data_IF_942695378281
#
_entry.id   IF_942695378281
#
_cell.length_a   1.000
_cell.length_b   1.000
_cell.length_c   1.000
_cell.angle_alpha   90.00
_cell.angle_beta   90.00
_cell.angle_gamma   90.00
#
_symmetry.space_group_name_H-M   'P 1'
#
loop_
_entity.id
_entity.type
_entity.pdbx_description
1 polymer ?
#
# COMPACT_ATOMS: atom_id res chain seq x y z
N UNK A 1 -5.05 38.63 -25.32
CA UNK A 1 -4.80 38.70 -23.84
C UNK A 1 -5.66 37.74 -23.33
N UNK A 2 -5.33 36.18 -24.02
CA UNK A 2 -6.43 35.33 -23.24
C UNK A 2 -6.23 34.48 -22.90
N UNK A 3 -5.55 33.99 -21.15
CA UNK A 3 -5.38 32.98 -20.52
C UNK A 3 -5.57 33.13 -18.99
N UNK A 4 -6.21 31.68 -18.66
CA UNK A 4 -6.91 31.76 -17.04
C UNK A 4 -8.38 31.63 -16.85
N UNK A 5 -9.05 30.90 -17.39
CA UNK A 5 -10.21 30.03 -16.82
C UNK A 5 -10.45 28.67 -17.34
N UNK A 6 -9.91 28.10 -18.30
CA UNK A 6 -9.98 26.27 -18.07
C UNK A 6 -9.41 25.71 -17.15
N UNK A 7 -7.88 26.01 -16.82
CA UNK A 7 -7.17 25.03 -15.52
C UNK A 7 -7.86 24.67 -14.39
N UNK A 8 -8.49 25.76 -14.04
CA UNK A 8 -9.56 25.53 -12.54
C UNK A 8 -10.34 24.42 -12.83
N UNK A 9 -11.23 24.55 -13.91
CA UNK A 9 -12.18 23.02 -13.70
C UNK A 9 -11.43 21.82 -13.65
N UNK A 10 -10.56 21.59 -15.06
CA UNK A 10 -10.17 19.85 -14.57
C UNK A 10 -9.20 20.07 -13.05
N UNK A 11 -8.35 20.82 -12.40
CA UNK A 11 -7.90 20.83 -11.29
C UNK A 11 -9.05 20.81 -10.07
N UNK A 12 -9.98 21.26 -10.18
CA UNK A 12 -11.31 20.98 -9.28
C UNK A 12 -12.03 19.17 -9.55
N UNK A 13 -12.11 19.03 -10.79
CA UNK A 13 -12.08 17.43 -11.22
C UNK A 13 -11.27 16.74 -10.92
N UNK A 14 -9.91 16.70 -10.69
CA UNK A 14 -9.30 15.83 -9.89
C UNK A 14 -8.85 15.61 -8.61
N UNK A 15 -9.14 16.84 -8.06
CA UNK A 15 -9.36 16.72 -6.74
C UNK A 15 -11.14 16.30 -6.13
N UNK A 16 -11.56 16.21 -7.19
CA UNK A 16 -13.20 15.43 -6.46
C UNK A 16 -12.37 13.73 -6.33
N UNK A 17 -11.75 13.35 -7.37
CA UNK A 17 -11.08 12.20 -7.25
C UNK A 17 -10.58 11.82 -6.26
N UNK A 18 -9.51 12.07 -5.88
CA UNK A 18 -8.27 12.20 -4.78
C UNK A 18 -9.28 11.82 -3.15
N UNK A 19 -10.63 12.48 -2.67
CA UNK A 19 -11.48 12.49 -1.61
C UNK A 19 -12.74 11.71 -1.85
N UNK A 20 -13.16 11.12 -3.01
CA UNK A 20 -13.76 10.37 -2.78
C UNK A 20 -13.51 8.81 -1.88
N UNK A 21 -14.66 9.10 -0.90
CA UNK A 21 -14.11 7.30 0.22
C UNK A 21 -14.15 6.38 -0.59
N UNK A 22 -13.53 5.04 -0.02
CA UNK A 22 -13.58 3.79 -0.33
C UNK A 22 -14.64 3.40 -1.06
N UNK A 23 -15.88 4.26 -0.32
CA UNK A 23 -17.44 3.81 -0.77
C UNK A 23 -18.04 3.94 -2.17
N UNK A 24 -17.67 5.40 -2.44
CA UNK A 24 -17.82 5.84 -4.09
C UNK A 24 -17.17 5.22 -5.23
N UNK A 25 -15.94 4.78 -4.78
CA UNK A 25 -15.32 4.01 -6.25
C UNK A 25 -15.27 2.59 -6.04
N UNK A 26 -16.34 2.34 -5.18
CA UNK A 26 -16.51 0.63 -5.20
C UNK A 26 -17.91 0.04 -6.54
N UNK A 27 -18.49 1.64 -6.81
CA UNK A 27 -19.14 1.28 -7.78
C UNK A 27 -18.51 1.44 -8.70
N UNK A 28 -17.92 2.15 -9.71
CA UNK A 28 -17.23 2.70 -10.62
C UNK A 28 -16.44 1.62 -11.81
N UNK A 29 -15.50 0.81 -11.13
CA UNK A 29 -14.91 0.01 -12.25
C UNK A 29 -13.78 -0.47 -11.36
N UNK A 30 -14.21 -1.97 -11.03
CA UNK A 30 -13.04 -3.37 -10.08
C UNK A 30 -11.74 -3.38 -11.20
N UNK A 31 -12.24 -3.21 -12.20
CA UNK A 31 -10.58 -3.50 -12.89
C UNK A 31 -9.40 -2.39 -12.84
N UNK A 32 -9.94 -1.21 -12.96
CA UNK A 32 -8.42 -0.38 -13.06
C UNK A 32 -7.40 -0.41 -11.42
N UNK A 33 -8.22 -0.42 -10.53
CA UNK A 33 -8.28 -0.48 -9.44
C UNK A 33 -6.95 -1.38 -9.02
N UNK A 34 -6.91 -2.75 -9.21
CA UNK A 34 -6.08 -3.87 -9.35
C UNK A 34 -4.81 -3.95 -9.99
N UNK A 35 -4.62 -3.24 -11.64
CA UNK A 35 -4.08 -3.47 -11.69
C UNK A 35 -2.75 -1.69 -11.42
N UNK A 36 -3.37 -0.77 -11.21
CA UNK A 36 -2.90 0.09 -10.46
C UNK A 36 -2.02 -0.29 -9.59
N UNK A 37 -2.15 -1.25 -8.68
CA UNK A 37 -1.96 -1.56 -7.25
C UNK A 37 -0.66 -2.15 -7.36
N UNK A 38 -0.66 -2.82 -8.37
CA UNK A 38 0.94 -3.31 -8.97
C UNK A 38 1.76 -2.34 -9.22
N UNK A 39 1.45 -1.42 -9.94
CA UNK A 39 2.31 -0.53 -10.72
C UNK A 39 2.48 1.21 -9.21
N UNK A 40 1.42 1.11 -8.32
CA UNK A 40 1.36 2.18 -7.70
C UNK A 40 2.34 2.12 -6.21
N UNK A 41 3.01 1.25 -6.08
CA UNK A 41 3.80 1.05 -4.68
C UNK A 41 4.79 1.74 -4.63
N UNK A 42 5.43 2.85 -5.46
CA UNK A 42 6.59 3.63 -4.89
C UNK A 42 6.19 5.26 -6.12
N UNK A 43 6.25 4.98 -7.36
CA UNK A 43 6.39 5.83 -8.06
C UNK A 43 5.45 7.40 -8.52
N UNK A 44 4.02 7.20 -7.39
CA UNK A 44 3.49 8.97 -7.72
C UNK A 44 3.40 9.66 -6.37
N UNK A 45 3.91 8.70 -5.03
CA UNK A 45 4.07 10.26 -3.71
C UNK A 45 5.02 10.80 -3.79
N UNK A 46 6.26 10.53 -4.37
CA UNK A 46 7.19 11.90 -4.53
C UNK A 46 7.67 12.87 -5.16
N UNK A 47 6.32 12.93 -6.25
CA UNK A 47 6.40 14.42 -7.22
C UNK A 47 5.62 14.92 -7.21
N UNK A 48 4.99 15.03 -6.23
CA UNK A 48 3.08 15.81 -6.19
C UNK A 48 3.40 17.07 -4.93
N UNK A 49 4.11 16.42 -3.73
CA UNK A 49 4.37 17.10 -2.27
C UNK A 49 4.79 18.49 -2.05
N UNK A 50 5.64 18.45 -2.95
CA UNK A 50 6.89 19.57 -2.67
C UNK A 50 6.16 21.16 -3.66
N UNK A 51 4.76 20.72 -3.95
CA UNK A 51 4.17 21.94 -4.82
C UNK A 51 3.56 22.70 -3.72
N UNK A 52 2.56 22.04 -2.88
CA UNK A 52 1.82 22.88 -1.88
C UNK A 52 1.80 23.55 -0.51
N UNK A 53 3.23 23.47 -0.41
CA UNK A 53 3.52 23.52 1.25
C UNK A 53 3.72 25.26 1.52
N UNK A 54 2.87 26.43 0.52
CA UNK A 54 3.05 27.67 0.35
C UNK A 54 1.42 28.48 0.86
N UNK A 55 0.63 27.58 1.29
CA UNK A 55 -0.87 27.87 0.77
C UNK A 55 -1.44 27.22 2.18
N UNK A 56 -1.03 27.50 3.62
CA UNK A 56 -2.09 27.08 4.91
C UNK A 56 -1.64 27.94 5.92
N UNK A 57 -1.53 29.21 6.05
CA UNK A 57 -1.67 29.92 6.67
C UNK A 57 -2.85 30.84 7.01
N UNK A 58 -3.70 30.54 8.20
CA UNK A 58 -4.93 31.87 8.46
C UNK A 58 -6.39 30.87 8.26
N UNK A 59 -6.99 30.24 9.13
CA UNK A 59 -8.34 30.47 9.79
C UNK A 59 -8.22 30.11 11.41
N UNK A 60 -9.16 31.26 11.72
CA UNK A 60 -9.60 31.96 12.87
C UNK A 60 -9.86 31.11 14.06
N UNK A 61 -9.72 31.10 15.18
CA UNK A 61 -10.45 30.31 16.07
C UNK A 61 -11.73 30.75 16.67
N UNK A 62 -12.86 29.85 15.96
CA UNK A 62 -14.27 30.55 17.08
C UNK A 62 -14.08 29.47 18.16
N UNK A 63 -14.85 30.02 19.19
CA UNK A 63 -15.17 29.14 20.43
C UNK A 63 -16.53 28.76 20.37
N UNK A 64 -16.37 27.37 20.67
CA UNK A 64 -17.44 26.50 21.20
C UNK A 64 -17.61 26.60 22.61
N UNK A 65 -19.04 26.75 23.20
CA UNK A 65 -19.32 26.18 24.34
C UNK A 65 -19.52 24.66 25.06
N UNK A 66 -19.25 25.17 26.48
CA UNK A 66 -18.00 24.40 27.95
C UNK A 66 -19.55 22.80 28.23
N UNK A 67 -19.65 22.23 27.69
CA UNK A 67 -20.68 21.06 27.43
C UNK A 67 -20.53 19.44 26.54
N UNK A 68 -19.51 19.75 25.92
CA UNK A 68 -18.73 18.27 25.60
C UNK A 68 -17.44 18.38 25.49
N UNK A 69 -16.50 18.47 26.81
CA UNK A 69 -15.36 18.10 26.32
C UNK A 69 -14.87 16.37 26.15
N UNK A 70 -15.65 15.64 25.83
CA UNK A 70 -14.87 14.52 25.07
C UNK A 70 -14.16 15.15 24.26
N UNK A 71 -12.88 14.69 24.35
CA UNK A 71 -11.58 14.83 23.63
C UNK A 71 -11.61 14.02 22.44
N UNK A 72 -12.12 14.55 21.71
CA UNK A 72 -11.94 14.45 20.17
C UNK A 72 -10.59 14.69 19.78
N UNK A 73 -9.64 13.56 20.20
CA UNK A 73 -8.53 13.41 19.60
C UNK A 73 -8.77 13.26 18.22
N UNK A 74 -8.92 14.50 17.49
CA UNK A 74 -8.44 14.40 16.20
C UNK A 74 -7.49 13.36 15.77
N UNK A 75 -7.64 12.42 15.44
CA UNK A 75 -6.10 11.64 15.18
C UNK A 75 -5.87 12.32 14.13
N UNK A 76 -4.84 13.40 14.50
CA UNK A 76 -3.67 13.79 13.84
C UNK A 76 -2.86 12.63 13.30
N UNK A 77 -3.19 12.36 12.13
CA UNK A 77 -2.02 11.44 11.37
C UNK A 77 -0.79 11.68 11.65
N UNK A 78 0.41 10.81 12.01
CA UNK A 78 1.83 11.97 12.13
C UNK A 78 1.89 11.63 10.99
N UNK A 79 2.46 12.79 10.47
CA UNK A 79 2.92 12.81 9.56
C UNK A 79 4.45 12.65 9.49
N UNK A 80 5.32 12.50 8.45
CA UNK A 80 6.68 12.19 8.42
C UNK A 80 7.48 13.79 8.20
N UNK A 81 8.25 13.68 8.73
CA UNK A 81 8.79 15.21 8.16
C UNK A 81 9.46 15.17 6.56
N UNK A 82 9.42 16.16 6.08
CA UNK A 82 9.79 16.03 4.53
C UNK A 82 11.23 15.23 4.28
N UNK A 83 11.93 15.37 4.89
CA UNK A 83 13.29 15.87 4.54
C UNK A 83 13.39 13.44 5.13
N UNK A 84 13.05 13.19 5.96
CA UNK A 84 12.77 11.57 6.22
C UNK A 84 11.78 10.88 5.33
N UNK A 85 11.05 11.91 5.02
CA UNK A 85 10.04 10.93 3.92
C UNK A 85 10.93 10.88 2.51
N UNK A 86 11.35 12.17 2.06
CA UNK A 86 12.25 12.31 0.58
C UNK A 86 13.11 11.03 0.83
N UNK A 87 14.17 10.85 1.62
CA UNK A 87 15.41 10.12 2.27
C UNK A 87 14.61 8.32 2.07
N UNK A 88 13.61 8.00 2.89
CA UNK A 88 12.87 6.98 3.07
C UNK A 88 12.26 6.68 1.50
N UNK A 89 11.38 7.65 0.58
CA UNK A 89 11.20 7.89 -0.67
C UNK A 89 12.68 6.89 -1.77
N UNK A 90 13.86 7.97 -2.12
CA UNK A 90 14.98 7.51 -2.39
C UNK A 90 15.63 6.27 -2.08
N UNK A 91 15.78 5.51 -0.74
CA UNK A 91 15.84 4.21 -0.25
C UNK A 91 14.92 3.36 -1.03
N UNK A 92 13.81 3.50 -1.21
CA UNK A 92 12.57 2.58 -1.66
C UNK A 92 12.54 2.96 -3.41
N UNK A 93 13.02 3.76 -3.64
CA UNK A 93 12.87 3.93 -5.43
C UNK A 93 14.09 3.32 -6.11
N UNK A 94 15.32 2.72 -4.61
CA UNK A 94 17.01 2.71 -5.32
C UNK A 94 16.85 1.11 -4.78
N UNK A 95 15.88 0.80 -4.12
CA UNK A 95 15.36 -0.65 -3.87
C UNK A 95 14.60 -1.69 -4.96
N UNK A 96 13.79 -0.80 -5.50
CA UNK A 96 12.63 -0.98 -6.87
C UNK A 96 13.65 -1.46 -7.89
N UNK A 97 14.65 -0.20 -7.97
CA UNK A 97 15.07 -0.31 -9.75
C UNK A 97 16.75 -1.71 -9.29
N UNK A 98 16.79 -2.05 -8.14
CA UNK A 98 17.26 -3.26 -7.97
C UNK A 98 16.74 -4.77 -7.86
N UNK A 99 15.82 -4.57 -7.61
CA UNK A 99 14.74 -5.93 -7.95
C UNK A 99 14.13 -5.92 -9.30
N UNK A 100 14.00 -4.74 -10.22
CA UNK A 100 14.54 -4.51 -11.87
C UNK A 100 15.50 -5.56 -12.57
N UNK A 101 16.53 -4.90 -11.99
CA UNK A 101 17.80 -5.75 -12.27
C UNK A 101 17.84 -7.61 -11.48
N UNK A 102 17.10 -7.58 -10.72
CA UNK A 102 17.23 -9.11 -10.20
C UNK A 102 17.95 -8.94 -9.01
N UNK A 103 18.76 -8.01 -8.64
CA UNK A 103 19.63 -7.80 -7.25
C UNK A 103 18.91 -7.65 -5.98
N UNK A 104 18.18 -8.95 -5.83
CA UNK A 104 17.40 -8.88 -4.46
C UNK A 104 18.07 -8.69 -3.51
N UNK A 105 19.36 -9.29 -3.04
CA UNK A 105 19.90 -8.78 -1.83
C UNK A 105 20.35 -7.51 -1.79
N UNK A 106 20.80 -6.98 -2.58
CA UNK A 106 21.29 -4.97 -2.56
C UNK A 106 19.27 -4.55 -2.34
N UNK A 107 18.38 -4.95 -2.90
CA UNK A 107 17.38 -4.26 -2.62
C UNK A 107 16.55 -4.55 -1.35
N UNK A 108 16.59 -5.53 -0.63
CA UNK A 108 16.41 -6.14 0.77
C UNK A 108 17.22 -5.00 1.37
N UNK A 109 18.70 -4.50 1.31
CA UNK A 109 19.31 -4.06 2.07
C UNK A 109 19.18 -2.33 1.53
N UNK A 110 18.57 -1.54 1.00
CA UNK A 110 18.23 -0.79 0.63
C UNK A 110 16.57 -0.67 1.47
N UNK A 111 16.02 -1.65 1.46
CA UNK A 111 14.54 -1.36 1.96
C UNK A 111 14.87 -1.16 3.36
N UNK A 112 15.50 -2.25 4.44
CA UNK A 112 15.83 -2.12 5.69
C UNK A 112 16.14 -0.74 6.12
N UNK A 113 17.43 -0.81 5.12
CA UNK A 113 17.48 1.27 5.47
C UNK A 113 16.61 2.04 5.53
N UNK A 114 15.88 2.15 4.62
CA UNK A 114 14.51 2.69 4.53
C UNK A 114 13.18 2.62 5.92
N UNK A 115 13.22 1.16 6.18
CA UNK A 115 12.70 0.97 7.63
C UNK A 115 13.65 1.37 8.71
N UNK A 116 14.36 1.41 9.03
CA UNK A 116 15.44 1.41 10.56
C UNK A 116 14.92 2.94 10.36
N UNK A 117 14.68 3.87 9.19
CA UNK A 117 14.30 5.57 9.53
C UNK A 117 12.79 5.66 10.19
N UNK A 118 12.16 4.96 9.86
CA UNK A 118 10.65 4.85 10.74
C UNK A 118 11.03 5.24 12.37
N UNK A 119 10.59 6.06 12.64
CA UNK A 119 10.34 6.37 14.04
C UNK A 119 9.55 5.80 14.93
N UNK A 120 9.74 5.51 15.90
CA UNK A 120 8.94 4.60 16.63
C UNK A 120 7.83 4.87 17.50
N UNK A 121 6.61 4.05 17.87
CA UNK A 121 6.28 3.20 17.40
C UNK A 121 6.50 2.78 15.42
N UNK A 122 7.05 2.15 15.18
CA UNK A 122 7.26 1.86 13.67
C UNK A 122 5.33 1.75 12.94
N UNK A 123 5.04 0.56 13.71
CA UNK A 123 3.59 0.20 13.21
C UNK A 123 2.37 1.64 13.44
N UNK A 124 2.98 2.92 13.89
CA UNK A 124 2.17 3.81 13.42
C UNK A 124 2.10 4.57 11.87
N UNK A 125 3.26 4.34 11.64
CA UNK A 125 3.58 4.85 10.06
C UNK A 125 2.95 3.87 9.10
N UNK A 126 2.16 4.39 7.76
CA UNK A 126 1.65 4.11 6.84
C UNK A 126 2.67 3.41 6.04
N UNK A 127 3.90 4.50 6.04
CA UNK A 127 5.43 4.19 5.73
C UNK A 127 5.90 2.71 6.27
N UNK A 128 5.61 1.72 6.83
CA UNK A 128 5.96 0.63 7.01
C UNK A 128 4.89 -0.42 6.52
N UNK A 129 3.54 0.12 6.27
CA UNK A 129 2.96 -1.08 5.27
C UNK A 129 3.80 -1.48 4.35
N UNK A 130 4.00 -0.49 2.92
CA UNK A 130 4.50 -0.47 1.95
C UNK A 130 5.89 -0.92 2.02
N UNK A 131 7.06 -0.59 2.90
CA UNK A 131 8.20 -0.89 3.14
C UNK A 131 8.59 -2.52 3.36
N UNK A 132 7.35 -2.87 4.50
CA UNK A 132 7.44 -4.47 4.59
C UNK A 132 6.98 -5.21 3.48
N UNK A 133 5.52 -4.50 2.73
CA UNK A 133 5.34 -5.27 1.57
C UNK A 133 6.40 -5.24 0.41
N UNK A 134 6.90 -4.40 0.36
CA UNK A 134 8.48 -4.62 -0.55
C UNK A 134 9.52 -5.65 0.09
N UNK A 135 9.87 -5.56 1.03
CA UNK A 135 11.08 -6.39 1.82
C UNK A 135 9.64 -7.78 1.26
N UNK A 136 8.72 -8.10 1.96
CA UNK A 136 7.51 -9.30 1.57
C UNK A 136 7.85 -10.05 0.30
N UNK A 137 7.87 -9.31 -0.50
CA UNK A 137 7.33 -9.27 -1.83
C UNK A 137 9.02 -9.55 -2.50
N UNK A 138 9.73 -8.69 -2.32
CA UNK A 138 11.38 -9.44 -2.47
C UNK A 138 11.70 -10.48 -1.98
N UNK A 139 11.65 -10.78 -0.61
CA UNK A 139 12.01 -12.04 -0.54
C UNK A 139 11.35 -13.23 -1.27
N UNK A 140 10.06 -12.90 -1.50
CA UNK A 140 9.19 -14.16 -2.14
C UNK A 140 9.66 -14.55 -3.67
N UNK A 141 10.34 -13.54 -4.37
CA UNK A 141 10.93 -13.35 -5.31
C UNK A 141 12.52 -13.95 -5.69
N UNK A 142 13.22 -13.88 -4.05
CA UNK A 142 13.88 -14.36 -4.15
C UNK A 142 14.10 -16.13 -3.34
N UNK A 143 12.95 -16.73 -3.73
CA UNK A 143 12.62 -18.00 -3.16
C UNK A 143 13.02 -18.13 -1.45
N UNK A 144 13.22 -17.23 -0.60
CA UNK A 144 13.06 -16.92 0.78
C UNK A 144 11.55 -17.10 1.14
N UNK A 145 10.88 -17.85 1.22
CA UNK A 145 9.26 -17.96 1.44
C UNK A 145 9.19 -17.78 3.22
N UNK A 146 10.08 -18.24 3.95
CA UNK A 146 10.28 -17.77 5.27
C UNK A 146 10.22 -16.83 5.53
N UNK A 147 11.07 -16.00 5.27
CA UNK A 147 11.32 -14.39 5.57
C UNK A 147 10.31 -13.39 4.62
N UNK A 148 9.90 -13.85 3.89
CA UNK A 148 8.45 -13.45 3.69
C UNK A 148 7.25 -13.07 4.13
N UNK A 149 7.20 -14.70 4.45
CA UNK A 149 5.69 -15.21 5.41
C UNK A 149 5.92 -14.27 6.78
N UNK A 150 7.15 -13.86 7.08
CA UNK A 150 7.28 -13.27 8.57
C UNK A 150 7.15 -11.95 8.13
N UNK A 151 7.45 -11.37 7.49
CA UNK A 151 8.08 -9.99 7.40
C UNK A 151 6.12 -9.47 6.78
N UNK A 152 5.89 -10.16 5.80
CA UNK A 152 4.23 -10.17 5.21
C UNK A 152 3.62 -9.84 6.70
N UNK A 153 3.62 -11.49 7.46
CA UNK A 153 2.45 -11.31 9.04
C UNK A 153 3.00 -9.88 9.90
N UNK A 154 4.12 -9.39 9.91
CA UNK A 154 4.51 -8.34 10.92
C UNK A 154 4.09 -7.14 10.05
N UNK A 155 3.51 -7.21 8.61
CA UNK A 155 3.36 -6.00 7.67
C UNK A 155 1.93 -5.78 8.48
N UNK A 156 0.39 -6.78 8.75
CA UNK A 156 -0.36 -6.91 9.24
C UNK A 156 -0.67 -5.84 10.61
N UNK A 157 0.44 -5.46 11.58
CA UNK A 157 0.29 -4.54 12.45
C UNK A 157 0.64 -3.66 12.12
N UNK A 158 0.97 -3.14 10.79
CA UNK A 158 1.04 -1.46 10.51
C UNK A 158 -0.15 -1.18 9.25
N UNK A 159 -0.81 0.22 9.55
CA UNK A 159 -1.73 1.01 8.97
C UNK A 159 -2.46 0.35 7.70
N UNK A 160 -3.34 0.26 8.08
CA UNK A 160 -4.43 -0.04 6.37
C UNK A 160 -3.81 -2.10 6.08
N UNK A 161 -2.99 -2.07 6.87
CA UNK A 161 -2.60 -3.62 5.84
C UNK A 161 -3.40 -4.73 6.03
N UNK A 162 -4.30 -5.16 6.75
CA UNK A 162 -5.06 -6.07 7.03
C UNK A 162 -5.90 -5.70 6.08
N UNK A 163 -6.34 -4.65 5.09
CA UNK A 163 -7.13 -4.47 3.97
C UNK A 163 -6.88 -4.73 2.61
N UNK A 164 -5.28 -5.27 2.78
CA UNK A 164 -4.78 -4.88 1.46
C UNK A 164 -4.92 -6.49 1.02
N UNK A 165 -5.09 -6.70 -0.78
CA UNK A 165 -5.29 -7.59 -0.98
C UNK A 165 -4.03 -8.24 -1.67
N UNK A 166 -3.12 -7.22 -1.57
CA UNK A 166 -1.50 -7.67 -2.62
C UNK A 166 -0.65 -8.35 -1.02
N UNK A 167 -1.03 -7.81 -0.65
CA UNK A 167 -0.59 -8.07 1.02
C UNK A 167 -0.51 -9.81 1.45
N UNK A 168 -2.21 -9.95 1.34
CA UNK A 168 -2.86 -11.24 1.68
C UNK A 168 -2.40 -12.36 0.21
N UNK A 169 -2.33 -11.88 -0.72
CA UNK A 169 -1.97 -12.37 -1.66
C UNK A 169 -0.34 -12.71 -1.62
N UNK A 170 0.38 -12.22 -1.31
CA UNK A 170 1.74 -12.84 -1.12
C UNK A 170 2.58 -13.23 -0.13
N UNK A 171 1.30 -13.13 0.57
CA UNK A 171 1.71 -14.01 2.35
C UNK A 171 1.06 -15.13 1.97
N UNK A 172 0.16 -15.87 1.41
CA UNK A 172 -1.02 -16.44 1.18
C UNK A 172 -0.25 -17.40 0.25
N UNK A 173 0.64 -16.79 -0.87
CA UNK A 173 1.69 -17.48 -1.98
C UNK A 173 2.85 -18.58 -0.98
N UNK A 174 3.48 -17.61 -0.21
CA UNK A 174 4.70 -17.71 1.11
C UNK A 174 4.27 -18.85 1.77
N UNK A 175 3.36 -19.09 2.16
CA UNK A 175 2.37 -20.14 3.18
C UNK A 175 2.56 -21.39 2.12
N UNK A 176 1.98 -21.32 1.02
CA UNK A 176 1.70 -22.25 0.14
C UNK A 176 2.89 -23.01 0.02
N UNK A 177 3.86 -22.18 -0.55
CA UNK A 177 5.52 -22.76 -1.08
C UNK A 177 5.82 -23.53 0.01
N UNK A 178 6.04 -23.28 1.46
CA UNK A 178 6.34 -23.30 2.80
C UNK A 178 5.28 -24.65 3.02
N UNK A 179 4.04 -25.20 2.31
CA UNK A 179 3.11 -26.78 2.57
C UNK A 179 2.28 -26.16 3.88
N UNK A 180 2.20 -24.89 4.55
CA UNK A 180 1.15 -24.28 5.08
C UNK A 180 -0.20 -24.03 4.78
N UNK A 181 -0.86 -25.00 3.96
CA UNK A 181 -1.79 -24.97 3.29
C UNK A 181 -3.27 -24.60 3.29
N UNK A 182 -3.41 -24.52 4.54
CA UNK A 182 -4.50 -24.31 5.15
C UNK A 182 -4.67 -22.98 5.69
N UNK A 183 -3.22 -22.49 6.05
CA UNK A 183 -2.97 -20.47 6.13
C UNK A 183 -2.78 -20.27 4.98
N UNK A 184 -2.48 -21.17 3.32
CA UNK A 184 -2.29 -20.52 2.18
C UNK A 184 -3.90 -20.13 1.84
N UNK A 185 -4.96 -21.25 2.06
CA UNK A 185 -6.40 -20.85 1.78
C UNK A 185 -6.77 -19.63 1.91
N UNK A 186 -6.78 -19.31 3.56
CA UNK A 186 -7.06 -17.97 4.27
C UNK A 186 -6.62 -16.91 3.34
N UNK A 187 -5.18 -16.79 3.32
CA UNK A 187 -4.95 -15.57 2.80
C UNK A 187 -5.05 -15.41 1.12
N UNK A 188 -5.05 -16.23 0.82
CA UNK A 188 -5.44 -16.22 -0.75
C UNK A 188 -6.46 -16.20 -1.25
N UNK A 189 -7.81 -16.73 -0.31
CA UNK A 189 -9.41 -16.26 -0.15
C UNK A 189 -9.31 -14.80 0.12
N UNK A 190 -8.75 -14.57 0.79
CA UNK A 190 -8.80 -12.81 1.16
C UNK A 190 -8.32 -12.07 -0.04
N UNK A 191 -7.21 -12.28 -0.30
CA UNK A 191 -6.67 -11.55 -1.58
C UNK A 191 -7.31 -11.92 -3.07
N UNK A 192 -8.50 -12.55 -3.08
CA UNK A 192 -9.22 -13.02 -4.11
C UNK A 192 -10.67 -12.29 -3.79
N UNK A 193 -11.11 -12.46 -2.66
CA UNK A 193 -12.15 -11.54 -2.32
C UNK A 193 -11.78 -10.29 -2.45
N UNK A 194 -10.58 -9.76 -1.73
CA UNK A 194 -10.14 -8.37 -2.02
C UNK A 194 -9.96 -6.98 -3.24
N UNK A 195 -9.32 -8.54 -4.01
CA UNK A 195 -9.09 -7.76 -5.44
C UNK A 195 -9.27 -8.56 -6.78
N UNK A 196 -10.10 -9.38 -6.58
CA UNK A 196 -10.18 -10.32 -7.85
C UNK A 196 -9.81 -11.24 -8.31
N UNK A 197 -10.13 -11.84 -9.27
CA UNK A 197 -9.36 -12.73 -10.33
C UNK A 197 -7.47 -11.98 -11.12
N UNK A 198 -8.11 -10.46 -10.88
CA UNK A 198 -6.76 -9.54 -11.53
C UNK A 198 -6.00 -9.64 -11.03
N UNK A 199 -5.83 -10.12 -9.96
CA UNK A 199 -4.75 -9.32 -9.19
C UNK A 199 -4.01 -10.74 -9.22
N UNK A 200 -3.88 -12.05 -9.14
CA UNK A 200 -3.39 -12.82 -9.87
C UNK A 200 -3.11 -13.51 -11.21
N UNK A 201 -3.23 -12.77 -12.30
CA UNK A 201 -3.09 -12.59 -13.26
C UNK A 201 -1.62 -12.91 -14.00
N UNK A 202 -0.61 -11.69 -13.22
CA UNK A 202 0.91 -12.27 -13.77
C UNK A 202 1.46 -13.55 -12.33
N UNK A 203 0.61 -13.95 -11.67
CA UNK A 203 1.19 -15.15 -10.81
C UNK A 203 0.96 -16.48 -11.07
N UNK A 204 1.72 -17.20 -10.86
CA UNK A 204 1.92 -18.67 -11.37
C UNK A 204 0.33 -19.35 -10.77
N UNK A 205 -0.24 -19.93 -12.45
CA UNK A 205 -1.92 -20.26 -11.88
C UNK A 205 -1.78 -21.45 -10.94
N UNK A 206 -0.87 -22.22 -10.50
CA UNK A 206 -0.71 -22.93 -9.37
C UNK A 206 -1.36 -22.41 -8.05
N UNK A 207 -1.43 -21.20 -7.45
CA UNK A 207 -1.84 -20.43 -6.50
C UNK A 207 -3.62 -20.55 -6.70
N UNK A 208 -4.01 -20.12 -7.82
CA UNK A 208 -5.43 -19.88 -8.17
C UNK A 208 -5.99 -21.15 -8.16
N UNK A 209 -5.19 -22.50 -8.70
CA UNK A 209 -6.17 -23.56 -9.11
C UNK A 209 -6.00 -24.78 -7.83
N UNK A 210 -5.37 -24.05 -6.56
CA UNK A 210 -5.03 -24.40 -5.63
C UNK A 210 -6.05 -23.87 -4.95
N UNK A 211 -6.23 -22.44 -4.84
CA UNK A 211 -7.54 -21.91 -4.20
C UNK A 211 -8.54 -22.32 -4.57
N UNK A 212 -9.12 -22.66 -6.07
CA UNK A 212 -10.64 -23.45 -6.28
C UNK A 212 -10.73 -24.96 -5.86
N UNK A 213 -9.68 -25.45 -5.44
CA UNK A 213 -9.79 -26.82 -4.68
C UNK A 213 -10.38 -26.50 -3.17
N UNK A 214 -10.10 -25.31 -2.81
CA UNK A 214 -10.66 -25.00 -1.32
C UNK A 214 -12.15 -24.45 -0.97
N UNK A 215 -12.46 -23.78 -3.05
CA UNK A 215 -13.57 -23.00 -2.19
C UNK A 215 -14.33 -22.81 -4.23
N UNK A 216 -15.60 -22.78 -3.84
CA UNK A 216 -16.55 -22.53 -5.05
C UNK A 216 -16.90 -21.35 -5.35
N UNK A 217 -16.76 -21.27 -6.72
CA UNK A 217 -16.61 -19.92 -7.78
C UNK A 217 -15.26 -19.42 -7.83
N UNK A 218 -14.94 -19.45 -7.66
CA UNK A 218 -13.23 -19.25 -8.30
C UNK A 218 -12.51 -19.48 -9.70
N UNK A 219 -12.27 -18.80 -10.36
CA UNK A 219 -11.83 -18.57 -11.78
C UNK A 219 -10.72 -19.22 -12.05
N UNK A 220 -10.79 -20.21 -11.74
CA UNK A 220 -9.36 -20.72 -12.25
C UNK A 220 -8.97 -20.95 -13.85
N UNK A 221 -7.36 -20.45 -14.48
CA UNK A 221 -7.36 -20.53 -15.78
C UNK A 221 -7.38 -21.52 -16.38
#
# INVERSE_FOLDING_TARGET
MAYRKAVARDQAKRRCREYATPTDLLLADPHEAAADFKKLHVHNAIREKTGDRRARSGIGTARLPRCIQFRREELDMAELDDVLYERIGALSEAGDALVEDGDYAGALTKYWQAFDLLPEPRTNWEAGTWLMAAIGDTNFHQADYAAGRDNLGQAMHFPDAIGNPFLHLRLGQCQFELGNLDRAADELMRAYMGGGPELFEDEDDKYLRFLATRAEGIEAP
#
